data_IF_284175477993
#
_entry.id   IF_284175477993
#
_cell.length_a   1.000
_cell.length_b   1.000
_cell.length_c   1.000
_cell.angle_alpha   90.00
_cell.angle_beta   90.00
_cell.angle_gamma   90.00
#
_symmetry.space_group_name_H-M   'P 1'
#
loop_
_entity.id
_entity.type
_entity.pdbx_description
1 polymer ?
#
# COMPACT_ATOMS: atom_id res chain seq x y z
N UNK A 1 -6.86 16.01 17.80
CA UNK A 1 -6.57 15.07 16.83
C UNK A 1 -7.55 13.67 16.70
N UNK A 2 -7.66 13.77 15.51
CA UNK A 2 -8.70 12.87 15.38
C UNK A 2 -8.46 11.87 13.72
N UNK A 3 -8.12 10.44 14.09
CA UNK A 3 -8.54 9.59 13.02
C UNK A 3 -9.71 9.55 12.33
N UNK A 4 -9.68 9.65 11.02
CA UNK A 4 -11.34 10.08 10.49
C UNK A 4 -11.06 8.82 9.34
N UNK A 5 -10.34 7.81 8.68
CA UNK A 5 -10.12 6.89 8.28
C UNK A 5 -9.25 6.00 8.29
N UNK A 6 -9.14 4.72 7.60
CA UNK A 6 -8.61 3.69 7.64
C UNK A 6 -8.38 3.13 6.17
N UNK A 7 -7.23 2.55 5.67
CA UNK A 7 -7.19 2.61 4.14
C UNK A 7 -5.95 1.83 3.79
N UNK A 8 -6.11 0.81 2.58
CA UNK A 8 -5.29 -0.06 2.04
C UNK A 8 -4.45 -0.47 3.03
N UNK A 9 -5.28 -1.70 3.88
CA UNK A 9 -4.24 -2.38 4.35
C UNK A 9 -2.70 -3.50 3.04
N UNK A 10 -2.03 -3.33 3.34
CA UNK A 10 -0.59 -4.07 2.49
C UNK A 10 -0.13 -4.67 3.42
N UNK A 11 0.10 -5.91 2.94
CA UNK A 11 0.82 -7.09 3.39
C UNK A 11 1.82 -7.89 2.82
N UNK A 12 2.61 -8.30 2.90
CA UNK A 12 4.16 -9.08 2.50
C UNK A 12 4.65 -10.16 3.33
N UNK A 13 4.86 -11.10 3.22
CA UNK A 13 5.73 -12.49 3.92
C UNK A 13 6.91 -12.05 4.11
N UNK A 14 7.69 -12.42 5.18
CA UNK A 14 8.68 -11.38 5.77
C UNK A 14 9.47 -12.95 5.24
N UNK A 15 10.52 -12.98 4.25
CA UNK A 15 11.69 -13.80 4.40
C UNK A 15 12.62 -13.92 5.53
N UNK A 16 13.27 -15.27 5.56
CA UNK A 16 14.27 -15.49 6.60
C UNK A 16 15.43 -14.40 6.81
N UNK A 17 15.92 -13.77 5.39
CA UNK A 17 17.22 -12.78 5.16
C UNK A 17 16.89 -11.67 5.39
N UNK A 18 15.46 -11.51 5.99
CA UNK A 18 14.73 -10.29 6.37
C UNK A 18 14.26 -8.94 5.42
N UNK A 19 14.11 -9.92 4.55
CA UNK A 19 13.43 -9.09 2.78
C UNK A 19 12.25 -9.39 2.87
N UNK A 20 11.05 -8.92 2.24
CA UNK A 20 9.42 -9.23 1.98
C UNK A 20 9.69 -9.53 0.71
N UNK A 21 8.88 -10.00 0.23
CA UNK A 21 8.24 -10.67 -0.70
C UNK A 21 7.31 -9.82 -1.69
N UNK A 22 6.45 -9.93 -2.61
CA UNK A 22 5.58 -9.07 -3.06
C UNK A 22 4.87 -8.88 -2.25
N UNK A 23 4.18 -7.47 -1.75
CA UNK A 23 3.35 -7.27 -1.10
C UNK A 23 1.57 -7.15 -1.90
N UNK A 24 0.86 -7.64 -1.33
CA UNK A 24 -0.25 -7.32 -2.12
C UNK A 24 -1.70 -7.18 -1.24
N UNK A 25 -2.34 -6.68 -1.62
CA UNK A 25 -3.69 -5.28 -1.49
C UNK A 25 -4.54 -6.82 -0.27
N UNK A 26 -4.56 -6.46 1.49
CA UNK A 26 -5.52 -7.94 2.13
C UNK A 26 -7.08 -6.84 1.95
N UNK A 27 -7.89 -7.35 1.02
CA UNK A 27 -9.09 -6.91 1.08
C UNK A 27 -9.63 -4.99 1.21
N UNK A 28 -10.42 -4.72 1.50
CA UNK A 28 -11.09 -3.50 2.15
C UNK A 28 -11.06 -2.89 3.64
N UNK A 29 -10.04 -2.68 4.28
CA UNK A 29 -10.51 -2.20 5.49
C UNK A 29 -11.18 -1.71 6.26
N UNK A 30 -12.13 -2.51 7.21
CA UNK A 30 -13.09 -2.24 8.20
C UNK A 30 -12.49 -1.45 9.52
N UNK A 31 -11.66 -2.09 10.28
CA UNK A 31 -11.13 -1.54 11.39
C UNK A 31 -9.96 -2.34 11.74
N UNK A 32 -8.88 -1.71 12.63
CA UNK A 32 -7.59 -1.87 12.79
C UNK A 32 -7.21 -1.44 13.99
N UNK A 33 -7.14 -2.40 15.10
CA UNK A 33 -6.46 -2.39 16.18
C UNK A 33 -4.88 -2.64 16.41
N UNK A 34 -4.32 -1.98 17.16
CA UNK A 34 -2.57 -2.56 17.38
C UNK A 34 -2.79 -1.94 19.15
N UNK A 35 -2.50 -2.80 19.74
CA UNK A 35 -2.60 -2.91 21.24
C UNK A 35 -0.90 -3.35 21.87
N UNK A 36 0.06 -2.09 22.19
CA UNK A 36 1.25 -2.93 22.52
C UNK A 36 1.28 -3.26 23.84
N UNK A 37 1.76 -4.68 24.53
CA UNK A 37 2.00 -4.92 25.56
C UNK A 37 3.67 -5.06 26.04
N UNK A 38 3.92 -4.49 27.47
CA UNK A 38 4.95 -4.28 27.80
C UNK A 38 5.46 -5.44 28.83
N UNK A 39 6.48 -5.44 28.78
CA UNK A 39 6.72 -6.26 30.56
C UNK A 39 7.17 -5.02 31.69
N UNK A 40 6.49 -5.24 32.85
CA UNK A 40 6.93 -4.40 33.71
C UNK A 40 7.88 -5.33 34.92
N UNK A 41 8.43 -4.41 35.39
CA UNK A 41 9.06 -5.16 36.96
C UNK A 41 8.98 -3.69 37.74
N UNK A 42 9.52 -4.07 38.69
CA UNK A 42 9.88 -3.19 39.63
C UNK A 42 10.32 -3.55 41.01
N UNK A 43 11.25 -3.10 41.62
CA UNK A 43 12.36 -3.16 42.73
C UNK A 43 11.66 -2.77 44.13
N UNK A 44 11.49 -3.19 45.05
CA UNK A 44 11.14 -2.48 46.03
C UNK A 44 12.47 -2.61 47.20
N UNK A 45 12.47 -1.59 47.55
CA UNK A 45 14.25 -1.59 48.98
C UNK A 45 13.28 -0.28 49.90
N UNK A 46 13.57 -0.35 51.59
CA UNK A 46 13.64 0.24 52.14
C UNK A 46 12.05 0.65 52.60
N UNK A 47 11.47 0.18 52.20
CA UNK A 47 9.43 -0.01 52.18
C UNK A 47 9.55 0.86 51.21
N UNK A 48 10.18 1.45 49.68
CA UNK A 48 9.55 2.15 48.88
C UNK A 48 10.22 1.42 47.28
N UNK A 49 9.40 2.25 46.34
CA UNK A 49 9.34 1.30 44.93
C UNK A 49 11.40 2.37 44.51
N UNK A 50 12.55 1.59 44.69
CA UNK A 50 13.78 1.64 44.15
C UNK A 50 13.86 1.92 42.89
N UNK A 51 13.14 0.54 42.20
CA UNK A 51 13.94 0.77 40.72
C UNK A 51 12.47 0.31 40.09
N UNK A 52 12.26 0.65 38.36
CA UNK A 52 10.77 0.27 38.14
C UNK A 52 11.72 0.32 36.51
N UNK A 53 11.24 -1.27 35.84
CA UNK A 53 11.21 -0.96 34.55
C UNK A 53 10.39 -1.78 33.61
N UNK A 54 10.51 -1.19 32.23
CA UNK A 54 9.52 -1.57 31.46
C UNK A 54 10.10 -1.75 29.66
N UNK A 55 9.82 -2.84 29.99
CA UNK A 55 10.40 -3.18 28.33
C UNK A 55 8.87 -3.63 27.15
N UNK A 56 9.16 -3.67 25.95
CA UNK A 56 8.33 -4.09 24.56
C UNK A 56 8.32 -5.07 24.55
N UNK A 57 7.39 -6.08 25.06
CA UNK A 57 6.94 -7.44 24.73
C UNK A 57 6.38 -7.86 23.33
N UNK A 58 5.69 -7.56 23.17
CA UNK A 58 4.81 -7.54 21.67
C UNK A 58 3.65 -6.23 21.40
N UNK A 59 2.93 -6.47 20.30
CA UNK A 59 1.69 -5.80 20.17
C UNK A 59 0.54 -6.93 19.70
N UNK A 60 -0.66 -6.66 19.86
CA UNK A 60 -2.03 -7.60 19.73
C UNK A 60 -2.16 -6.39 18.68
N UNK A 61 -2.96 -7.41 17.18
CA UNK A 61 -3.29 -6.67 15.87
C UNK A 61 -4.16 -7.89 15.70
N UNK A 62 -5.83 -6.74 15.69
CA UNK A 62 -6.75 -7.09 14.98
C UNK A 62 -7.57 -6.19 13.66
N UNK A 63 -7.09 -7.22 12.55
CA UNK A 63 -7.41 -6.93 11.74
C UNK A 63 -9.16 -6.74 10.81
N UNK A 64 -10.01 -6.34 10.77
CA UNK A 64 -10.87 -6.23 10.56
C UNK A 64 -11.48 -6.50 8.83
N UNK A 65 -11.49 -7.09 7.95
CA UNK A 65 -11.50 -6.57 6.23
C UNK A 65 -12.74 -6.46 5.39
N UNK A 66 -12.82 -6.77 4.31
CA UNK A 66 -14.16 -7.43 3.66
C UNK A 66 -13.91 -8.67 3.12
N UNK A 67 -12.50 -8.93 2.66
CA UNK A 67 -12.87 -10.54 2.66
C UNK A 67 -10.83 -10.99 2.73
N UNK A 68 -10.62 -11.94 2.96
CA UNK A 68 -9.79 -12.39 2.68
C UNK A 68 -8.81 -13.29 2.00
N UNK A 69 -7.82 -12.29 0.82
CA UNK A 69 -7.56 -12.26 -0.56
C UNK A 69 -6.99 -14.12 -0.37
N UNK A 70 -7.31 -15.00 -1.73
CA UNK A 70 -6.29 -16.49 -1.69
C UNK A 70 -5.01 -16.19 -1.25
N UNK A 71 -4.22 -14.98 -1.91
CA UNK A 71 -2.87 -14.75 -1.87
C UNK A 71 -2.83 -15.09 -0.30
N UNK A 72 -3.58 -14.68 0.47
CA UNK A 72 -2.96 -14.89 1.80
C UNK A 72 -3.15 -16.04 2.42
N UNK A 73 -3.77 -17.43 1.98
CA UNK A 73 -3.85 -18.31 2.75
C UNK A 73 -2.26 -18.85 2.45
N UNK A 74 -1.95 -18.68 1.57
CA UNK A 74 -0.14 -19.14 0.66
C UNK A 74 0.76 -18.08 2.03
N UNK A 75 0.89 -16.60 1.77
CA UNK A 75 1.72 -15.88 1.87
C UNK A 75 1.51 -15.74 3.49
N UNK A 76 0.50 -15.64 4.44
CA UNK A 76 0.27 -15.83 5.79
C UNK A 76 0.43 -17.07 6.36
N UNK A 77 -0.76 -17.94 6.12
CA UNK A 77 -1.21 -18.57 6.95
C UNK A 77 -0.21 -20.20 6.50
N UNK A 78 0.75 -20.69 5.09
CA UNK A 78 0.76 -21.21 4.80
C UNK A 78 0.43 -22.30 4.23
N UNK A 79 -0.97 -22.41 3.58
CA UNK A 79 -1.95 -22.75 3.15
C UNK A 79 -1.45 -23.52 1.42
N UNK A 80 -1.37 -24.65 1.00
CA UNK A 80 -1.26 -24.87 -0.36
C UNK A 80 -2.34 -24.08 -1.07
N UNK A 81 -1.93 -23.47 -1.96
CA UNK A 81 -3.02 -22.77 -2.37
C UNK A 81 -2.53 -23.33 -4.33
N UNK A 82 -3.63 -24.01 -5.38
CA UNK A 82 -3.58 -24.10 -6.52
C UNK A 82 -4.47 -23.62 -7.27
N UNK A 83 -4.20 -22.75 -8.25
CA UNK A 83 -5.33 -21.66 -9.22
C UNK A 83 -6.23 -21.03 -7.44
N UNK A 84 -7.32 -21.57 -7.66
CA UNK A 84 -8.63 -21.01 -6.97
C UNK A 84 -8.99 -22.28 -5.72
N UNK A 85 -8.08 -22.70 -5.87
CA UNK A 85 -8.46 -23.99 -4.86
C UNK A 85 -7.25 -23.79 -3.50
N UNK A 86 -7.63 -23.39 -2.20
CA UNK A 86 -7.24 -23.64 -1.25
C UNK A 86 -7.04 -25.09 -0.16
N UNK A 87 -6.05 -25.57 0.31
CA UNK A 87 -6.28 -26.94 0.94
C UNK A 87 -5.28 -26.56 2.63
N UNK A 88 -6.15 -27.04 3.20
CA UNK A 88 -5.95 -26.50 4.84
C UNK A 88 -5.17 -27.56 5.19
N UNK A 89 -3.83 -27.80 5.43
CA UNK A 89 -3.75 -29.20 6.24
C UNK A 89 -3.12 -29.14 7.42
N UNK A 90 -3.26 -30.30 8.69
CA UNK A 90 -2.57 -30.03 10.49
C UNK A 90 -1.68 -29.46 10.70
N UNK A 91 -0.74 -29.56 9.54
CA UNK A 91 0.61 -29.05 9.71
C UNK A 91 1.22 -27.69 9.12
N UNK A 92 0.14 -27.10 8.61
CA UNK A 92 0.59 -25.47 7.94
C UNK A 92 1.09 -24.82 8.87
N UNK A 93 2.42 -24.02 8.57
CA UNK A 93 2.75 -22.99 9.61
C UNK A 93 2.39 -21.41 9.20
N UNK A 94 1.64 -20.68 10.34
CA UNK A 94 1.44 -19.51 9.98
C UNK A 94 3.08 -18.88 9.52
N UNK A 95 3.30 -18.08 8.75
CA UNK A 95 4.70 -17.19 8.09
C UNK A 95 4.47 -15.87 9.12
N UNK A 96 5.60 -15.59 9.04
CA UNK A 96 5.72 -13.77 9.61
C UNK A 96 5.92 -12.97 8.36
N UNK A 97 4.72 -11.71 8.56
CA UNK A 97 4.65 -11.07 7.71
C UNK A 97 4.69 -9.11 7.92
N UNK A 98 4.64 -8.37 7.10
CA UNK A 98 4.65 -7.35 7.01
C UNK A 98 3.24 -6.37 6.82
N UNK A 99 2.99 -5.13 7.80
CA UNK A 99 2.00 -4.93 7.46
C UNK A 99 2.15 -3.98 7.67
N UNK A 100 1.59 -2.64 6.22
CA UNK A 100 1.22 -1.74 6.03
C UNK A 100 -0.42 -1.22 6.14
N UNK A 101 -0.70 -0.08 6.35
CA UNK A 101 -1.79 0.88 6.09
C UNK A 101 -1.44 2.39 6.32
N UNK A 102 -2.79 2.58 5.53
CA UNK A 102 -2.74 4.58 5.92
C UNK A 102 -3.57 4.36 7.01
N UNK A 103 -3.70 5.58 7.15
CA UNK A 103 -4.99 6.60 8.50
C UNK A 103 -4.56 7.75 8.04
N UNK A 104 -5.79 8.42 8.33
CA UNK A 104 -6.48 9.49 7.57
C UNK A 104 -6.59 10.16 9.10
N UNK A 105 -5.69 11.58 9.39
CA UNK A 105 -5.67 12.48 10.34
C UNK A 105 -6.87 13.74 9.46
N UNK A 106 -7.48 14.73 10.71
CA UNK A 106 -7.88 15.87 10.16
C UNK A 106 -7.34 16.42 11.39
N UNK A 107 -6.67 17.97 10.99
CA UNK A 107 -6.38 19.17 11.89
C UNK A 107 -6.74 20.36 11.37
N UNK A 108 -7.33 21.04 12.21
CA UNK A 108 -7.98 22.37 11.73
C UNK A 108 -8.16 22.44 10.28
N UNK A 109 -8.97 21.69 10.10
CA UNK A 109 -9.92 21.47 8.56
C UNK A 109 -9.12 20.90 7.66
N UNK A 110 -7.55 20.65 7.78
CA UNK A 110 -6.39 20.16 6.76
C UNK A 110 -6.34 18.76 7.23
N UNK A 111 -6.29 17.60 5.59
CA UNK A 111 -6.34 16.64 6.02
C UNK A 111 -4.45 15.99 6.07
N UNK A 112 -4.16 15.02 6.36
CA UNK A 112 -2.60 14.56 6.64
C UNK A 112 -2.91 12.86 6.26
N UNK A 113 -2.13 12.29 6.04
CA UNK A 113 -2.00 10.71 5.70
C UNK A 113 -0.59 9.90 6.30
N UNK A 114 -1.08 9.39 7.22
CA UNK A 114 -0.14 8.68 7.70
C UNK A 114 0.37 7.31 7.18
N UNK A 115 1.13 6.80 6.89
CA UNK A 115 1.78 5.72 6.29
C UNK A 115 1.95 5.19 7.93
N UNK A 116 1.44 3.96 8.07
CA UNK A 116 1.64 3.16 9.42
C UNK A 116 2.30 1.81 8.81
N UNK A 117 3.57 1.10 9.65
CA UNK A 117 3.80 -0.04 9.31
C UNK A 117 4.56 -0.58 10.16
N UNK A 118 4.39 -2.36 10.55
CA UNK A 118 4.53 -3.13 11.57
C UNK A 118 5.79 -3.91 10.77
N UNK A 119 6.96 -4.19 11.27
CA UNK A 119 7.99 -4.88 10.82
C UNK A 119 7.92 -6.64 10.72
N UNK A 120 6.95 -7.00 11.57
CA UNK A 120 7.15 -8.05 11.73
C UNK A 120 5.42 -8.74 12.57
N UNK A 121 5.04 -8.92 11.79
CA UNK A 121 3.46 -9.91 12.29
C UNK A 121 3.26 -11.22 12.33
N UNK A 122 3.06 -11.68 13.31
CA UNK A 122 2.09 -13.48 13.04
C UNK A 122 1.14 -13.69 13.36
N UNK A 123 0.00 -13.87 12.40
CA UNK A 123 -1.39 -13.62 12.51
C UNK A 123 -1.88 -15.31 12.73
N UNK A 124 -2.72 -15.32 13.46
CA UNK A 124 -3.59 -16.65 13.40
C UNK A 124 -4.37 -16.49 12.56
N UNK A 125 -4.79 -18.21 12.13
CA UNK A 125 -5.78 -18.51 11.39
C UNK A 125 -7.03 -17.90 11.95
N UNK A 126 -8.00 -17.11 10.73
CA UNK A 126 -9.15 -16.31 11.21
C UNK A 126 -10.37 -17.87 11.32
N UNK A 127 -10.90 -17.39 12.51
CA UNK A 127 -12.56 -18.49 12.50
C UNK A 127 -13.02 -18.04 11.56
N UNK A 128 -14.36 -18.83 10.93
CA UNK A 128 -14.94 -18.60 9.73
C UNK A 128 -16.80 -18.65 10.37
N UNK A 129 -17.31 -18.07 10.09
CA UNK A 129 -18.80 -17.45 10.69
C UNK A 129 -19.39 -17.46 9.13
N UNK A 130 -20.20 -18.13 9.04
CA UNK A 130 -21.60 -18.12 8.22
C UNK A 130 -22.91 -18.50 8.55
N UNK A 131 -24.11 -17.74 8.18
CA UNK A 131 -25.04 -17.23 8.21
C UNK A 131 -26.10 -17.14 6.96
N UNK A 132 -27.28 -18.29 7.63
CA UNK A 132 -28.17 -18.41 5.92
C UNK A 132 -28.77 -16.76 6.25
N UNK A 133 -29.05 -16.34 4.76
CA UNK A 133 -30.22 -15.35 4.39
C UNK A 133 -31.17 -15.28 4.94
N UNK A 134 -31.47 -14.66 5.72
CA UNK A 134 -32.75 -13.88 6.38
C UNK A 134 -33.69 -12.77 5.50
N UNK A 135 -34.63 -12.68 5.72
CA UNK A 135 -34.99 -11.21 5.06
C UNK A 135 -34.39 -10.02 4.87
N UNK A 136 -33.28 -9.45 5.85
CA UNK A 136 -32.33 -9.03 5.71
C UNK A 136 -31.05 -9.38 5.19
N UNK A 137 -30.24 -8.24 4.34
CA UNK A 137 -28.82 -8.52 3.85
C UNK A 137 -28.08 -8.24 5.16
N UNK A 138 -27.45 -9.41 6.03
CA UNK A 138 -26.22 -9.14 7.23
C UNK A 138 -24.93 -9.50 6.02
N UNK A 139 -24.15 -8.86 6.26
CA UNK A 139 -22.44 -8.72 5.69
C UNK A 139 -21.86 -9.64 6.93
N UNK A 140 -21.35 -10.65 6.71
CA UNK A 140 -20.45 -11.79 7.98
C UNK A 140 -18.98 -11.16 7.27
N UNK A 141 -17.77 -10.56 8.14
CA UNK A 141 -16.72 -10.06 8.06
C UNK A 141 -15.93 -10.25 8.38
N UNK A 142 -14.17 -11.11 7.98
CA UNK A 142 -13.49 -11.77 8.36
C UNK A 142 -12.43 -10.67 9.36
N UNK A 143 -12.12 -11.60 10.16
CA UNK A 143 -11.47 -10.61 12.03
C UNK A 143 -10.37 -11.13 12.05
N UNK A 144 -9.29 -11.47 11.64
CA UNK A 144 -7.91 -11.75 12.08
C UNK A 144 -6.84 -11.16 13.09
N UNK A 145 -6.53 -12.25 14.06
CA UNK A 145 -5.75 -11.49 14.79
C UNK A 145 -4.37 -11.76 15.02
N UNK A 146 -3.68 -11.33 14.98
CA UNK A 146 -2.03 -11.86 15.04
C UNK A 146 -0.89 -10.85 16.31
N UNK A 147 0.37 -10.83 16.42
CA UNK A 147 1.22 -10.64 17.24
C UNK A 147 2.20 -9.96 16.41
N UNK A 148 1.98 -8.42 16.56
CA UNK A 148 3.64 -7.87 16.17
C UNK A 148 4.58 -7.95 17.14
N UNK A 149 5.92 -8.23 16.65
CA UNK A 149 7.31 -8.78 17.47
C UNK A 149 8.50 -7.67 17.27
N UNK A 150 9.24 -7.09 17.87
CA UNK A 150 10.46 -6.41 17.32
C UNK A 150 11.43 -7.09 16.32
N UNK A 151 11.67 -6.81 15.80
CA UNK A 151 12.64 -7.16 14.72
C UNK A 151 14.55 -6.76 15.37
N UNK A 152 15.42 -7.49 14.71
CA UNK A 152 16.09 -7.31 15.34
C UNK A 152 16.66 -5.38 15.39
N UNK A 153 17.62 -5.18 16.03
CA UNK A 153 17.41 -3.44 16.35
C UNK A 153 16.37 -2.86 17.16
N UNK A 154 15.22 -3.75 17.76
CA UNK A 154 14.65 -3.12 18.32
C UNK A 154 13.21 -2.73 17.74
N UNK A 155 12.94 -2.26 16.69
CA UNK A 155 12.16 -1.58 16.07
C UNK A 155 10.89 -2.75 15.50
N UNK A 156 9.75 -2.28 15.59
CA UNK A 156 8.65 -3.12 15.44
C UNK A 156 6.78 -2.31 14.92
N UNK A 157 7.16 -1.11 15.02
CA UNK A 157 6.39 0.22 14.64
C UNK A 157 6.68 1.20 14.17
N UNK A 158 6.56 1.75 12.51
CA UNK A 158 7.16 3.09 12.05
C UNK A 158 6.10 3.87 11.81
N UNK A 159 6.01 5.08 12.13
CA UNK A 159 4.72 5.72 11.06
C UNK A 159 5.56 7.40 10.69
N UNK A 160 4.80 8.01 9.40
CA UNK A 160 5.25 8.80 8.94
C UNK A 160 3.88 9.56 8.24
N UNK A 161 4.08 10.90 8.48
CA UNK A 161 2.84 11.61 7.88
C UNK A 161 3.12 12.44 6.07
N UNK A 162 2.62 12.08 5.48
CA UNK A 162 2.45 12.43 4.19
C UNK A 162 1.15 13.51 3.78
N UNK A 163 1.30 14.79 2.62
CA UNK A 163 0.92 15.67 2.30
C UNK A 163 -0.74 14.86 1.24
N UNK A 164 -0.27 13.77 1.16
CA UNK A 164 -0.96 13.03 -0.16
C UNK A 164 -0.90 11.47 0.22
N UNK A 165 -2.22 10.93 -0.40
CA UNK A 165 -2.75 9.35 -0.03
C UNK A 165 -1.49 8.24 -0.69
N UNK A 166 -0.93 9.07 -2.23
CA UNK A 166 0.10 8.35 -3.09
C UNK A 166 1.32 8.11 -2.51
N UNK A 167 1.83 9.37 -1.38
CA UNK A 167 2.90 9.33 -0.58
C UNK A 167 2.92 8.54 0.07
N UNK A 168 2.28 8.54 0.86
CA UNK A 168 2.04 7.55 1.99
C UNK A 168 2.06 5.96 1.48
N UNK A 169 1.43 5.51 0.35
CA UNK A 169 1.29 4.78 -0.04
C UNK A 169 2.76 3.86 -0.57
N UNK A 170 3.23 4.89 -1.70
CA UNK A 170 4.63 4.55 -1.49
C UNK A 170 5.72 4.28 -0.89
N UNK A 171 5.48 5.20 0.95
CA UNK A 171 6.46 4.82 1.34
C UNK A 171 6.28 3.67 2.01
N UNK A 172 4.77 2.73 2.42
CA UNK A 172 4.71 1.79 2.76
C UNK A 172 5.13 0.62 1.46
N UNK A 173 5.13 0.96 0.38
CA UNK A 173 5.96 0.12 -0.74
C UNK A 173 6.73 -0.27 -0.68
N UNK A 174 7.57 1.19 -0.43
CA UNK A 174 9.01 1.66 -0.14
C UNK A 174 9.46 0.24 1.11
N UNK A 175 9.03 -0.11 2.21
CA UNK A 175 8.94 -0.68 3.48
C UNK A 175 9.12 -2.49 3.00
N UNK A 176 8.28 -2.40 2.31
CA UNK A 176 8.45 -3.64 1.37
C UNK A 176 9.66 -4.02 0.35
N UNK A 177 10.58 -2.83 0.38
CA UNK A 177 11.58 -2.83 -0.87
C UNK A 177 10.74 -2.71 -2.25
N UNK A 178 9.57 -1.76 -2.20
CA UNK A 178 9.29 -1.36 -3.46
C UNK A 178 8.71 -0.23 -3.68
N UNK A 179 9.47 0.40 -4.38
CA UNK A 179 9.60 1.84 -4.86
C UNK A 179 9.12 2.30 -5.88
N UNK A 180 8.56 3.56 -6.00
CA UNK A 180 7.94 3.93 -7.66
C UNK A 180 9.16 4.68 -8.42
N UNK A 181 9.01 3.83 -9.36
CA UNK A 181 10.07 4.41 -9.81
C UNK A 181 10.38 5.91 -10.74
N UNK A 182 10.71 6.92 -11.11
CA UNK A 182 11.02 8.21 -11.56
C UNK A 182 11.20 7.82 -13.18
N UNK A 183 10.13 8.86 -13.73
CA UNK A 183 10.49 9.39 -15.04
C UNK A 183 10.80 10.21 -15.53
N UNK A 184 11.64 10.55 -16.17
CA UNK A 184 11.84 12.57 -16.36
C UNK A 184 11.04 12.48 -17.85
N UNK A 185 9.98 13.31 -17.99
CA UNK A 185 9.10 13.78 -19.12
C UNK A 185 9.99 14.97 -19.43
N UNK A 186 9.97 15.25 -20.48
CA UNK A 186 10.04 16.50 -21.75
C UNK A 186 8.99 16.51 -22.29
N UNK A 187 8.56 18.35 -22.49
CA UNK A 187 7.06 18.26 -23.72
C UNK A 187 7.95 19.33 -24.41
N UNK A 188 7.80 19.19 -25.61
CA UNK A 188 7.76 19.76 -26.75
C UNK A 188 6.90 20.44 -27.84
N UNK A 189 6.77 21.84 -28.44
CA UNK A 189 6.00 22.13 -29.33
C UNK A 189 5.77 20.83 -30.52
N UNK A 190 4.31 20.41 -30.57
CA UNK A 190 4.69 19.46 -31.34
C UNK A 190 4.27 20.09 -32.54
N UNK A 191 4.25 19.05 -34.17
CA UNK A 191 4.54 19.29 -35.66
C UNK A 191 2.78 19.82 -35.75
N UNK A 192 1.61 19.44 -35.08
CA UNK A 192 0.37 20.07 -35.63
C UNK A 192 0.07 21.04 -34.01
N UNK A 193 -0.95 22.35 -34.92
CA UNK A 193 -1.46 23.07 -33.78
C UNK A 193 -2.04 22.37 -32.56
N UNK A 194 -2.24 22.66 -30.89
CA UNK A 194 -2.62 21.80 -29.86
C UNK A 194 -2.00 20.47 -29.75
N UNK A 195 -1.00 20.40 -29.83
CA UNK A 195 -0.41 18.93 -29.79
C UNK A 195 0.81 18.95 -29.43
N UNK A 196 1.96 18.72 -28.37
CA UNK A 196 3.02 18.38 -27.56
C UNK A 196 3.27 16.96 -28.25
N UNK A 197 4.82 16.81 -28.42
CA UNK A 197 6.13 16.16 -28.13
C UNK A 197 6.50 15.88 -26.67
N UNK A 198 6.06 14.25 -26.52
CA UNK A 198 7.01 14.03 -25.06
C UNK A 198 8.34 13.24 -25.13
N UNK A 199 9.25 13.37 -24.67
CA UNK A 199 10.24 12.60 -24.58
C UNK A 199 9.81 12.17 -22.93
N UNK A 200 10.57 10.68 -22.86
CA UNK A 200 10.72 10.00 -21.54
C UNK A 200 11.65 9.21 -21.27
N UNK A 201 12.12 9.41 -20.13
CA UNK A 201 13.88 8.94 -19.73
C UNK A 201 13.49 8.36 -18.50
N UNK A 202 13.95 7.16 -18.14
CA UNK A 202 14.42 5.92 -19.03
C UNK A 202 13.16 5.25 -19.68
N UNK A 203 13.26 5.00 -20.75
CA UNK A 203 12.80 4.06 -21.94
C UNK A 203 11.94 2.54 -20.70
N UNK A 204 10.47 2.37 -21.39
CA UNK A 204 9.92 1.63 -20.31
C UNK A 204 10.69 -0.07 -20.95
N UNK A 205 10.33 -0.76 -19.67
CA UNK A 205 10.49 -2.02 -19.81
C UNK A 205 10.02 -2.79 -20.92
N UNK A 206 10.28 -3.98 -21.05
CA UNK A 206 9.51 -4.88 -22.15
C UNK A 206 8.20 -6.03 -21.96
N UNK A 207 7.72 -5.91 -20.40
CA UNK A 207 6.79 -6.51 -20.19
C UNK A 207 5.58 -5.06 -19.46
N UNK A 208 6.35 -3.89 -20.28
CA UNK A 208 5.40 -2.75 -19.78
C UNK A 208 5.08 -1.95 -21.11
N UNK A 209 3.71 -0.70 -20.64
CA UNK A 209 3.46 0.37 -21.36
C UNK A 209 3.53 1.38 -20.64
N UNK A 210 3.14 2.44 -21.91
CA UNK A 210 3.33 3.95 -20.97
C UNK A 210 1.43 3.92 -21.19
N UNK A 211 0.72 4.87 -20.32
CA UNK A 211 -0.45 5.98 -20.29
C UNK A 211 0.01 7.16 -19.33
N UNK A 212 -0.82 8.17 -20.01
CA UNK A 212 -0.82 9.48 -19.94
C UNK A 212 -2.47 10.29 -19.17
N UNK A 213 -2.16 11.40 -18.71
CA UNK A 213 -2.79 12.27 -18.27
C UNK A 213 -2.71 13.61 -18.65
N UNK A 214 -3.54 14.45 -19.02
CA UNK A 214 -3.42 15.72 -18.86
C UNK A 214 -4.53 16.83 -18.30
N UNK A 215 -4.34 17.70 -17.61
CA UNK A 215 -5.28 18.62 -17.32
C UNK A 215 -4.65 19.82 -15.99
N UNK A 216 -5.60 20.34 -15.31
CA UNK A 216 -4.89 21.37 -14.73
C UNK A 216 -4.34 20.76 -13.79
N UNK A 217 -5.43 19.71 -12.86
CA UNK A 217 -4.98 18.98 -11.47
C UNK A 217 -5.09 17.66 -11.82
N UNK A 218 -4.17 17.12 -12.35
CA UNK A 218 -3.67 15.54 -12.37
C UNK A 218 -2.51 15.83 -11.19
N UNK A 219 -2.72 14.29 -10.59
CA UNK A 219 -1.87 13.93 -9.65
C UNK A 219 -1.36 13.11 -9.84
N UNK A 220 0.32 12.54 -9.21
CA UNK A 220 0.64 11.31 -9.42
C UNK A 220 0.48 10.15 -8.94
N UNK A 221 0.16 9.15 -9.72
CA UNK A 221 -0.27 7.96 -8.79
C UNK A 221 0.86 7.41 -7.94
N UNK A 222 0.21 6.75 -7.12
CA UNK A 222 0.91 5.94 -5.95
C UNK A 222 1.57 4.46 -6.65
N UNK A 223 2.62 3.78 -6.23
CA UNK A 223 2.86 2.84 -6.87
C UNK A 223 1.71 1.72 -6.70
N UNK A 224 2.07 0.78 -7.51
CA UNK A 224 0.73 -0.23 -7.60
C UNK A 224 -0.44 0.17 -7.87
N UNK A 225 -0.96 1.64 -8.14
CA UNK A 225 -2.26 1.79 -8.73
C UNK A 225 -2.79 1.47 -10.03
N UNK A 226 -4.22 1.20 -10.34
CA UNK A 226 -4.49 0.79 -10.95
C UNK A 226 -4.53 1.86 -12.11
N UNK A 227 -3.46 2.02 -12.98
CA UNK A 227 -4.08 3.43 -14.46
C UNK A 227 -4.17 2.61 -15.65
N UNK A 228 -5.80 2.61 -15.48
CA UNK A 228 -6.81 2.57 -17.16
C UNK A 228 -7.51 3.04 -17.77
N UNK A 229 -7.71 2.76 -18.54
CA UNK A 229 -8.78 3.63 -19.53
C UNK A 229 -9.87 3.87 -18.30
N UNK A 230 -10.82 2.72 -17.54
CA UNK A 230 -11.59 2.87 -16.77
C UNK A 230 -11.31 4.12 -15.52
N UNK A 231 -10.27 4.27 -15.11
CA UNK A 231 -9.55 4.90 -14.26
C UNK A 231 -8.91 6.38 -15.01
N UNK A 232 -9.68 6.77 -16.25
CA UNK A 232 -9.18 7.88 -17.27
C UNK A 232 -8.01 8.48 -17.65
N UNK A 233 -7.01 6.94 -17.38
CA UNK A 233 -5.84 7.36 -18.07
C UNK A 233 -6.03 6.69 -19.61
N UNK A 234 -5.23 7.31 -20.45
CA UNK A 234 -4.77 7.73 -22.05
C UNK A 234 -4.15 6.58 -22.21
N UNK A 235 -3.88 5.22 -22.83
CA UNK A 235 -3.00 4.49 -23.73
C UNK A 235 -1.67 5.48 -24.41
N UNK A 236 -0.42 5.19 -24.47
CA UNK A 236 0.08 5.75 -25.06
C UNK A 236 1.25 4.88 -25.53
N UNK A 237 1.69 5.19 -27.01
CA UNK A 237 2.93 4.55 -27.49
C UNK A 237 4.20 4.64 -27.06
N UNK A 238 4.43 5.90 -26.67
CA UNK A 238 6.00 6.72 -26.13
C UNK A 238 6.48 7.37 -27.06
N UNK A 239 6.10 7.73 -28.66
CA UNK A 239 6.43 8.42 -29.44
C UNK A 239 4.84 9.56 -30.43
N UNK A 240 3.94 8.79 -30.19
CA UNK A 240 2.62 9.50 -30.63
C UNK A 240 2.78 11.42 -30.01
N UNK A 241 2.30 12.36 -30.99
CA UNK A 241 2.34 13.53 -30.28
C UNK A 241 0.51 13.28 -29.70
N UNK A 242 0.39 13.84 -28.34
CA UNK A 242 -0.48 14.10 -27.65
C UNK A 242 -0.91 15.49 -27.88
N UNK A 243 -2.71 15.28 -27.64
CA UNK A 243 -3.23 16.43 -27.30
C UNK A 243 -3.29 17.37 -26.10
N UNK A 244 -2.89 18.64 -25.91
CA UNK A 244 -3.04 18.95 -24.64
C UNK A 244 -3.10 20.55 -24.73
N UNK A 245 -3.58 21.30 -23.86
CA UNK A 245 -3.56 22.95 -23.24
C UNK A 245 -2.88 23.30 -22.97
N UNK A 246 -1.84 24.89 -23.77
CA UNK A 246 -1.01 24.99 -23.13
C UNK A 246 -0.71 25.26 -21.55
N UNK A 247 0.03 25.12 -21.10
CA UNK A 247 0.10 24.76 -19.40
C UNK A 247 -0.16 23.82 -18.76
N UNK A 248 -1.29 23.14 -19.40
CA UNK A 248 -1.47 21.64 -18.49
C UNK A 248 -0.69 21.05 -18.32
N UNK A 249 -1.06 20.36 -16.83
CA UNK A 249 -0.02 19.45 -16.49
C UNK A 249 -0.14 18.23 -17.43
N UNK A 250 0.84 17.50 -17.49
CA UNK A 250 1.10 16.31 -17.97
C UNK A 250 2.01 15.05 -17.25
N UNK A 251 0.71 14.33 -16.80
CA UNK A 251 1.49 13.03 -15.86
C UNK A 251 1.44 11.75 -17.03
N UNK A 252 2.89 11.16 -16.97
CA UNK A 252 3.05 9.82 -17.78
C UNK A 252 3.62 8.62 -16.81
N UNK A 253 2.59 7.56 -17.19
CA UNK A 253 2.78 6.58 -15.75
C UNK A 253 3.11 5.13 -16.42
N UNK A 254 4.32 4.76 -16.48
CA UNK A 254 4.93 3.48 -16.57
C UNK A 254 4.10 2.33 -16.03
N UNK A 255 3.00 1.40 -16.98
CA UNK A 255 2.46 0.42 -16.00
C UNK A 255 3.01 -0.95 -16.23
N UNK A 256 2.30 -2.16 -15.49
CA UNK A 256 2.52 -3.43 -16.13
C UNK A 256 1.70 -3.82 -16.94
N UNK A 257 1.79 -4.20 -17.96
CA UNK A 257 1.15 -5.03 -19.28
C UNK A 257 0.20 -6.44 -18.13
N UNK A 258 0.34 -6.12 -17.40
CA UNK A 258 -0.72 -7.49 -16.15
C UNK A 258 -1.15 -6.54 -15.18
N UNK A 259 -2.35 -6.43 -15.15
CA UNK A 259 -3.08 -5.45 -14.21
C UNK A 259 -2.85 -3.98 -14.56
N UNK A 260 -2.12 -3.51 -15.24
CA UNK A 260 -2.24 -2.02 -15.59
C UNK A 260 -2.08 -1.44 -14.39
N UNK A 261 -1.03 -2.05 -13.77
CA UNK A 261 -0.77 -1.03 -12.33
C UNK A 261 0.81 -0.42 -12.55
N UNK A 262 0.74 1.16 -11.79
CA UNK A 262 1.85 1.83 -11.87
C UNK A 262 3.30 1.39 -11.08
N UNK A 263 4.51 1.25 -11.91
CA UNK A 263 5.66 0.88 -11.30
C UNK A 263 6.65 2.26 -12.00
N UNK A 264 6.30 3.22 -12.29
CA UNK A 264 7.16 4.71 -12.23
C UNK A 264 6.22 5.90 -12.97
N UNK A 265 6.36 6.66 -12.55
CA UNK A 265 5.85 8.42 -12.99
C UNK A 265 6.68 9.40 -13.08
N UNK A 266 6.06 10.16 -13.83
CA UNK A 266 6.84 11.63 -14.56
C UNK A 266 6.02 12.43 -14.59
N UNK A 267 6.19 13.71 -14.47
CA UNK A 267 5.03 14.78 -15.03
C UNK A 267 6.06 15.75 -15.71
N UNK A 268 5.40 17.02 -15.96
CA UNK A 268 5.75 17.86 -17.09
C UNK A 268 4.88 19.34 -17.23
N UNK A 269 4.67 20.26 -17.73
CA UNK A 269 3.80 21.06 -18.49
C UNK A 269 3.76 21.26 -19.71
N UNK A 270 2.71 21.28 -20.37
CA UNK A 270 2.37 20.87 -21.47
C UNK A 270 3.12 22.19 -22.93
N UNK A 271 3.62 21.86 -22.95
CA UNK A 271 4.35 22.92 -24.02
C UNK A 271 3.99 22.41 -25.91
N UNK A 272 2.49 23.20 -26.46
CA UNK A 272 2.21 22.83 -27.15
C UNK A 272 2.21 23.76 -28.94
N UNK A 273 2.35 23.28 -29.77
CA UNK A 273 2.38 24.01 -31.20
C UNK A 273 1.15 25.27 -30.83
N UNK A 274 1.37 26.29 -31.20
CA UNK A 274 0.46 27.12 -31.51
C UNK A 274 0.49 27.46 -32.68
N UNK A 275 -0.56 28.22 -33.29
CA UNK A 275 -1.02 28.87 -34.97
C UNK A 275 0.15 29.64 -35.08
#
# INVERSE_FOLDING_TARGET
MAYVGLRKPIIAQLKNDGTYDDPFAFGKAIGLQVTPNYAEGSLYADDGQAEYDKEFSYSEVTLNTSTIPIVAHEKMFGHTVTEKNVKFNGDDQNNDVGLGWISVEKVNGVRSFIGNFLDKVKFSEPSEDYATRGESIEYKTPSITGRASAVDGGGWKETETFATEAEAKNWIYGKFGKAMGTLNVQSAAGTTTGKTKLTVTPTKGESSSYVYKTGQNVSLPGYNDVCNANSGWTPWDGTAEISAKQGDKIVVVEILTDGSTAIKSGETTATVKND
#
